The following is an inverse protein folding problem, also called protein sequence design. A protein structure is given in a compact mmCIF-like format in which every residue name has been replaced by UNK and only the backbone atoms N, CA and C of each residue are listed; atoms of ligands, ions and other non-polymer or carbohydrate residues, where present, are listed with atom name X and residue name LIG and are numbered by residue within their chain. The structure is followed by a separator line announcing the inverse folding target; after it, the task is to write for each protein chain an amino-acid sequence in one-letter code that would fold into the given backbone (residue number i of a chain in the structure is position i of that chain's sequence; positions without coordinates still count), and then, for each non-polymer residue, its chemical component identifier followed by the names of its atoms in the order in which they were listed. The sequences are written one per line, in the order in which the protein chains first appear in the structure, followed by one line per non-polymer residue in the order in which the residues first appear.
data_IF_342441084362
#
_entry.id   IF_342441084362
#
_cell.length_a   1.000
_cell.length_b   1.000
_cell.length_c   1.000
_cell.angle_alpha   90.00
_cell.angle_beta   90.00
_cell.angle_gamma   90.00
#
_symmetry.space_group_name_H-M   'P 1'
#
loop_
_entity.id
_entity.type
_entity.pdbx_description
1 polymer ?
#
# COMPACT_ATOMS: atom_id res chain seq x y z
N UNK A 1 13.43 -61.36 -0.19
CA UNK A 1 12.12 -61.50 0.14
C UNK A 1 11.39 -60.02 0.24
N UNK A 2 10.43 -59.84 -0.29
CA UNK A 2 9.12 -59.56 -0.80
C UNK A 2 8.67 -58.71 -0.64
N UNK A 3 7.91 -58.09 -1.69
CA UNK A 3 6.92 -57.55 -1.94
C UNK A 3 6.28 -56.35 -1.73
N UNK A 4 5.95 -55.87 -2.63
CA UNK A 4 4.62 -54.99 -2.87
C UNK A 4 3.52 -55.44 -2.61
N UNK A 5 2.83 -53.90 -2.07
CA UNK A 5 1.19 -54.14 -2.46
C UNK A 5 0.71 -52.48 -2.90
N UNK A 6 0.23 -52.36 -4.01
CA UNK A 6 -0.08 -51.03 -4.14
C UNK A 6 -1.59 -51.07 -3.91
N UNK A 7 -2.45 -49.84 -3.77
CA UNK A 7 -4.10 -49.89 -3.50
C UNK A 7 -4.12 -48.60 -4.65
N UNK A 8 -4.28 -48.92 -5.80
CA UNK A 8 -4.98 -47.94 -6.85
C UNK A 8 -6.58 -47.67 -6.54
N UNK A 9 -7.09 -46.73 -6.10
CA UNK A 9 -8.35 -46.70 -5.30
C UNK A 9 -9.26 -46.02 -7.11
N UNK A 10 -9.62 -46.80 -7.58
CA UNK A 10 -11.18 -46.48 -8.63
C UNK A 10 -12.09 -45.48 -8.25
N UNK A 11 -12.51 -44.32 -8.48
CA UNK A 11 -13.35 -43.78 -8.35
C UNK A 11 -14.45 -43.82 -9.61
N UNK A 12 -15.34 -43.94 -9.43
CA UNK A 12 -16.74 -44.73 -9.97
C UNK A 12 -17.33 -43.28 -10.81
N UNK A 13 -17.50 -43.55 -12.07
CA UNK A 13 -18.15 -42.12 -12.74
C UNK A 13 -19.72 -42.42 -12.98
N UNK A 14 -20.34 -41.52 -12.38
CA UNK A 14 -21.77 -41.20 -13.06
C UNK A 14 -21.90 -40.96 -13.81
N UNK A 15 -22.13 -41.65 -15.06
CA UNK A 15 -22.74 -40.79 -16.54
C UNK A 15 -24.41 -40.23 -16.04
N UNK A 16 -24.70 -39.25 -15.92
CA UNK A 16 -25.71 -38.61 -16.52
C UNK A 16 -26.57 -38.37 -18.00
N UNK A 17 -26.03 -39.33 -18.91
CA UNK A 17 -26.82 -38.78 -20.03
C UNK A 17 -28.04 -37.68 -20.46
N UNK A 18 -27.96 -36.51 -20.96
CA UNK A 18 -28.53 -35.61 -21.62
C UNK A 18 -28.66 -36.06 -22.50
N UNK A 19 -30.00 -36.50 -23.53
CA UNK A 19 -30.34 -36.64 -24.76
C UNK A 19 -29.98 -35.50 -25.20
N UNK A 20 -29.30 -35.30 -26.50
CA UNK A 20 -29.49 -34.23 -27.60
C UNK A 20 -30.92 -34.57 -28.54
N UNK A 21 -31.63 -32.92 -28.49
CA UNK A 21 -33.03 -33.15 -29.53
C UNK A 21 -31.87 -31.99 -29.99
N UNK A 22 -32.86 -32.17 -31.67
CA UNK A 22 -31.61 -31.24 -32.41
C UNK A 22 -32.41 -29.95 -32.70
N UNK A 23 -32.05 -29.33 -34.04
CA UNK A 23 -32.11 -27.92 -34.29
C UNK A 23 -33.45 -27.04 -34.73
N UNK A 24 -34.03 -26.72 -33.81
CA UNK A 24 -35.20 -25.50 -33.76
C UNK A 24 -34.62 -24.24 -34.43
N UNK A 25 -34.75 -23.83 -35.64
CA UNK A 25 -34.51 -22.06 -36.15
C UNK A 25 -35.41 -21.65 -35.73
N UNK A 26 -34.72 -20.49 -35.03
CA UNK A 26 -35.60 -19.37 -34.30
C UNK A 26 -34.54 -18.27 -35.14
N UNK A 27 -35.72 -17.56 -35.38
CA UNK A 27 -35.16 -16.58 -36.40
C UNK A 27 -35.64 -15.46 -35.35
N UNK A 28 -34.22 -14.96 -34.97
CA UNK A 28 -34.90 -13.85 -33.84
C UNK A 28 -34.45 -12.44 -34.77
N UNK A 29 -35.37 -11.52 -34.82
CA UNK A 29 -35.59 -10.26 -35.43
C UNK A 29 -34.67 -9.43 -34.57
N UNK A 30 -33.67 -8.60 -35.86
CA UNK A 30 -32.74 -7.86 -35.56
C UNK A 30 -32.70 -6.23 -35.04
N UNK A 31 -33.34 -5.50 -33.70
CA UNK A 31 -33.40 -4.77 -33.54
C UNK A 31 -32.21 -4.36 -32.44
N UNK A 32 -31.81 -2.63 -32.73
CA UNK A 32 -31.38 -1.83 -31.81
C UNK A 32 -29.82 -1.89 -31.27
N UNK A 33 -29.11 -1.63 -32.15
CA UNK A 33 -27.53 -1.59 -31.85
C UNK A 33 -27.31 -0.25 -30.43
N UNK A 34 -26.99 -0.35 -29.56
CA UNK A 34 -27.13 0.32 -28.87
C UNK A 34 -25.75 0.76 -28.58
N UNK A 35 -25.71 2.18 -29.30
CA UNK A 35 -24.10 2.60 -29.27
C UNK A 35 -23.51 2.32 -27.52
N UNK A 36 -22.45 1.59 -27.01
CA UNK A 36 -22.00 2.23 -25.94
C UNK A 36 -21.07 3.33 -25.53
N UNK A 37 -21.52 4.28 -25.62
CA UNK A 37 -20.64 5.23 -25.14
C UNK A 37 -19.99 4.58 -23.88
N UNK A 38 -18.80 4.82 -23.67
CA UNK A 38 -17.71 4.22 -22.90
C UNK A 38 -17.23 5.91 -22.34
N UNK A 39 -17.99 6.10 -21.49
CA UNK A 39 -18.08 7.59 -20.88
C UNK A 39 -16.60 7.15 -20.53
N UNK A 40 -15.61 8.40 -20.78
CA UNK A 40 -13.94 8.95 -20.32
C UNK A 40 -14.92 9.46 -18.87
N UNK A 41 -14.52 8.88 -17.71
CA UNK A 41 -14.62 10.12 -16.85
C UNK A 41 -13.17 10.49 -17.01
N UNK A 42 -13.61 12.00 -16.46
CA UNK A 42 -12.42 12.67 -16.15
C UNK A 42 -11.97 13.18 -14.81
N UNK A 43 -11.03 12.61 -14.32
CA UNK A 43 -10.30 12.81 -13.18
C UNK A 43 -9.77 13.75 -12.47
N UNK A 44 -10.94 15.18 -11.83
CA UNK A 44 -10.16 16.44 -12.04
C UNK A 44 -9.42 16.31 -10.60
N UNK A 45 -9.01 17.00 -10.67
CA UNK A 45 -6.99 16.90 -10.02
C UNK A 45 -7.81 18.05 -8.86
N UNK A 46 -7.19 16.78 -7.45
CA UNK A 46 -7.81 17.41 -5.94
C UNK A 46 -6.04 18.19 -5.56
N UNK A 47 -5.70 19.25 -7.03
CA UNK A 47 -4.19 19.66 -6.80
C UNK A 47 -4.20 21.04 -6.42
N UNK A 48 -5.13 21.72 -6.36
CA UNK A 48 -4.90 23.39 -5.81
C UNK A 48 -6.17 24.05 -4.63
N UNK A 49 -6.56 23.44 -3.90
CA UNK A 49 -6.96 23.68 -2.55
C UNK A 49 -6.39 23.41 -1.67
N UNK A 50 -4.73 23.93 -1.46
CA UNK A 50 -4.55 24.32 -0.26
C UNK A 50 -4.44 25.89 -0.05
N UNK A 51 -5.63 25.96 0.45
CA UNK A 51 -5.98 27.04 1.29
C UNK A 51 -4.99 27.79 2.29
N UNK A 52 -4.04 28.61 1.25
CA UNK A 52 -3.26 29.38 2.04
C UNK A 52 -4.12 30.16 2.91
N UNK A 53 -4.18 30.73 4.29
CA UNK A 53 -4.27 30.87 5.70
C UNK A 53 -3.20 32.16 5.16
N UNK A 54 -3.20 33.27 4.91
CA UNK A 54 -2.18 34.32 4.36
C UNK A 54 -2.15 35.08 6.12
N UNK A 55 -0.89 35.38 6.50
CA UNK A 55 -1.41 36.43 7.89
C UNK A 55 -1.78 37.68 7.39
N UNK A 56 -2.77 38.23 8.13
CA UNK A 56 -3.86 39.76 7.88
C UNK A 56 -2.25 40.76 7.74
N UNK A 57 -1.83 41.38 7.19
CA UNK A 57 -1.25 42.44 6.88
C UNK A 57 -2.03 43.58 6.85
N UNK A 58 -1.78 44.17 8.20
CA UNK A 58 -2.06 45.91 8.68
C UNK A 58 -0.98 46.84 7.60
N UNK A 59 -2.05 47.60 6.93
CA UNK A 59 -1.60 48.64 6.33
C UNK A 59 -0.50 49.64 7.12
N UNK A 60 0.66 49.60 6.70
CA UNK A 60 1.31 50.82 7.58
C UNK A 60 1.97 51.41 5.82
N UNK A 61 1.81 52.91 6.06
CA UNK A 61 2.31 54.00 5.40
C UNK A 61 3.92 54.65 5.81
N UNK A 62 5.00 54.49 4.55
CA UNK A 62 5.88 55.40 4.68
C UNK A 62 6.99 55.01 3.75
N UNK A 63 7.30 56.26 3.19
CA UNK A 63 8.57 56.37 2.31
C UNK A 63 9.75 55.92 1.62
N UNK A 64 10.18 56.42 0.45
CA UNK A 64 11.04 56.12 -0.06
C UNK A 64 12.34 56.58 0.70
N UNK A 65 13.25 55.54 -0.44
CA UNK A 65 14.54 56.42 -0.45
C UNK A 65 15.53 55.02 -1.25
N UNK A 66 15.97 55.78 -2.21
CA UNK A 66 17.58 55.85 -3.30
C UNK A 66 17.91 54.08 -3.39
N UNK A 67 18.30 53.67 -4.33
CA UNK A 67 19.29 53.55 -5.11
C UNK A 67 20.33 52.92 -4.27
N UNK A 68 20.69 51.61 -4.57
CA UNK A 68 22.06 51.11 -4.79
C UNK A 68 22.24 50.22 -5.68
N UNK A 69 22.82 49.98 -6.67
CA UNK A 69 23.66 49.19 -7.70
C UNK A 69 24.75 47.95 -6.72
N UNK A 70 24.90 47.11 -7.21
CA UNK A 70 26.07 46.08 -6.92
C UNK A 70 25.81 45.15 -7.28
N UNK A 71 26.00 44.30 -8.47
CA UNK A 71 27.56 43.98 -8.91
C UNK A 71 27.50 42.28 -8.84
N UNK A 72 27.58 41.38 -9.61
CA UNK A 72 27.99 40.37 -9.13
C UNK A 72 29.58 39.97 -9.38
N UNK A 73 29.23 38.52 -8.61
CA UNK A 73 31.04 38.23 -9.19
C UNK A 73 31.09 36.64 -9.70
N UNK A 74 31.71 37.25 -10.86
CA UNK A 74 32.20 35.79 -11.96
C UNK A 74 32.58 34.35 -11.71
N UNK A 75 32.27 33.64 -12.46
CA UNK A 75 32.98 32.08 -12.44
C UNK A 75 34.52 32.15 -12.04
N UNK A 76 35.21 31.64 -11.89
CA UNK A 76 36.54 30.77 -11.31
C UNK A 76 36.42 29.54 -11.98
N UNK A 77 36.85 28.56 -12.77
CA UNK A 77 37.34 26.91 -13.18
C UNK A 77 38.70 27.04 -12.44
N UNK A 78 38.45 26.19 -11.50
CA UNK A 78 39.57 25.50 -11.72
C UNK A 78 39.67 23.79 -11.67
N UNK A 79 40.51 23.46 -13.01
CA UNK A 79 40.11 21.86 -13.43
C UNK A 79 41.90 21.41 -12.34
N UNK A 80 41.34 20.55 -12.46
CA UNK A 80 42.54 19.43 -11.82
C UNK A 80 42.23 18.04 -11.69
N UNK A 81 43.35 17.12 -12.72
CA UNK A 81 43.47 16.28 -12.93
C UNK A 81 43.60 14.91 -11.96
N UNK A 82 42.65 13.93 -12.26
CA UNK A 82 43.75 12.36 -12.37
C UNK A 82 44.27 11.77 -11.38
N UNK A 83 44.20 11.20 -9.91
CA UNK A 83 45.09 9.75 -9.91
C UNK A 83 44.24 8.95 -8.98
N UNK A 84 43.52 7.56 -9.47
CA UNK A 84 43.42 6.74 -8.69
C UNK A 84 44.70 6.01 -8.17
N UNK A 85 45.41 5.45 -6.98
CA UNK A 85 45.83 4.09 -7.28
C UNK A 85 45.04 3.58 -5.32
N UNK A 86 44.90 1.92 -5.84
CA UNK A 86 45.20 0.72 -5.33
C UNK A 86 44.51 0.37 -3.88
N UNK A 87 43.95 -0.46 -3.48
CA UNK A 87 44.07 -1.36 -2.26
C UNK A 87 45.37 -1.68 -1.56
N UNK A 88 44.78 -1.69 0.14
CA UNK A 88 45.61 -2.78 0.65
C UNK A 88 44.64 -3.12 1.95
N UNK A 89 44.78 -4.18 1.96
CA UNK A 89 44.40 -5.12 3.40
C UNK A 89 44.85 -4.85 4.57
N UNK A 90 44.34 -4.70 5.71
CA UNK A 90 44.58 -5.59 6.99
C UNK A 90 43.48 -5.05 8.25
N UNK A 91 43.46 -6.78 9.06
CA UNK A 91 42.58 -6.17 10.05
C UNK A 91 43.70 -6.53 11.71
N UNK A 92 43.38 -6.09 12.80
CA UNK A 92 43.62 -6.53 13.93
C UNK A 92 43.07 -4.94 14.95
N UNK A 93 42.32 -5.18 16.18
CA UNK A 93 42.09 -6.09 17.42
C UNK A 93 42.99 -5.46 18.59
N UNK A 94 41.94 -5.23 19.56
CA UNK A 94 42.66 -5.23 20.64
C UNK A 94 42.73 -3.69 21.14
N UNK A 95 42.00 -3.05 22.32
CA UNK A 95 42.58 -3.11 23.61
C UNK A 95 41.67 -1.97 24.66
N UNK A 96 41.06 -2.42 25.18
CA UNK A 96 40.94 -1.81 27.02
C UNK A 96 41.06 -0.53 27.38
N UNK A 97 40.28 -0.03 28.61
CA UNK A 97 39.89 -0.17 29.49
C UNK A 97 39.95 0.97 30.72
N UNK A 98 39.19 1.47 31.07
CA UNK A 98 39.58 2.18 32.26
C UNK A 98 38.89 4.03 31.92
N UNK A 99 38.89 5.20 32.82
CA UNK A 99 38.44 5.36 34.18
C UNK A 99 37.53 6.44 34.10
N UNK A 100 37.02 6.23 35.10
CA UNK A 100 36.72 7.55 36.01
C UNK A 100 35.07 7.98 36.40
N UNK A 101 34.38 7.57 37.33
CA UNK A 101 33.94 7.91 38.61
C UNK A 101 33.78 9.38 38.63
N UNK A 102 32.35 10.25 38.47
CA UNK A 102 32.23 11.17 39.21
C UNK A 102 30.74 10.97 40.39
N UNK A 103 30.78 11.27 41.65
CA UNK A 103 29.90 10.76 41.90
C UNK A 103 28.92 12.41 42.45
N UNK A 104 27.69 12.68 42.33
CA UNK A 104 27.39 13.68 43.16
C UNK A 104 25.57 13.15 44.19
N UNK A 105 25.45 13.14 44.84
CA UNK A 105 24.64 13.33 45.82
C UNK A 105 23.77 14.63 45.54
N UNK A 106 22.30 14.94 45.48
CA UNK A 106 21.44 15.31 47.07
C UNK A 106 20.02 15.49 46.48
N UNK A 107 19.17 14.53 46.94
CA UNK A 107 17.87 15.34 47.14
C UNK A 107 17.51 16.21 48.17
N UNK A 108 16.27 17.11 47.86
CA UNK A 108 15.27 16.87 48.34
C UNK A 108 13.96 17.51 47.87
N UNK A 109 12.96 17.35 48.03
CA UNK A 109 11.54 18.46 48.56
C UNK A 109 10.46 17.74 47.62
N UNK A 110 9.64 17.20 48.10
CA UNK A 110 8.17 17.67 47.86
C UNK A 110 7.53 18.40 47.98
N UNK A 111 6.99 18.71 46.53
CA UNK A 111 6.02 19.66 46.31
C UNK A 111 4.56 18.83 45.67
N UNK A 112 3.34 19.19 46.66
CA UNK A 112 2.61 19.26 46.43
C UNK A 112 1.34 19.92 45.60
N UNK A 113 0.89 19.20 44.25
CA UNK A 113 0.27 19.56 43.27
C UNK A 113 -1.09 19.50 43.10
N UNK A 114 -2.14 20.86 43.89
CA UNK A 114 -3.46 20.87 43.46
C UNK A 114 -4.24 19.99 42.53
N UNK A 115 -4.65 19.08 42.47
CA UNK A 115 -5.69 18.72 41.52
C UNK A 115 -6.49 19.89 41.06
N UNK A 116 -6.62 20.61 40.08
CA UNK A 116 -7.84 20.87 39.42
C UNK A 116 -8.85 20.18 38.24
N UNK A 117 -9.76 19.97 38.61
CA UNK A 117 -11.23 19.15 37.89
C UNK A 117 -10.90 19.68 36.50
N UNK A 118 -10.05 18.96 35.54
CA UNK A 118 -10.76 19.16 34.14
C UNK A 118 -11.70 18.80 33.65
N UNK A 119 -12.42 19.57 33.87
CA UNK A 119 -13.94 18.88 32.87
C UNK A 119 -13.79 18.48 31.51
N UNK A 120 -14.25 17.31 31.53
CA UNK A 120 -14.77 16.09 30.48
C UNK A 120 -14.96 16.95 29.04
N UNK A 121 -14.09 17.61 28.33
CA UNK A 121 -15.07 17.93 27.24
C UNK A 121 -15.00 17.46 26.19
N UNK A 122 -16.16 16.26 25.82
CA UNK A 122 -16.42 15.73 25.11
C UNK A 122 -16.59 16.20 23.16
N UNK A 123 -14.80 16.69 23.20
CA UNK A 123 -14.83 17.13 22.01
C UNK A 123 -14.68 15.87 20.24
N UNK A 124 -16.19 15.42 20.38
CA UNK A 124 -16.18 14.99 18.94
C UNK A 124 -15.99 15.69 18.05
N UNK A 125 -14.64 15.20 17.69
CA UNK A 125 -14.23 16.00 15.83
C UNK A 125 -15.82 15.60 14.93
N UNK A 126 -16.89 16.52 14.84
CA UNK A 126 -17.45 16.20 13.70
C UNK A 126 -16.72 16.83 12.02
N UNK A 127 -16.15 15.32 11.66
CA UNK A 127 -15.84 15.42 10.55
C UNK A 127 -16.90 15.57 10.10
N UNK A 128 -16.79 17.40 9.22
CA UNK A 128 -17.89 18.16 8.44
C UNK A 128 -17.29 17.02 6.99
N UNK A 129 -18.17 16.39 6.81
CA UNK A 129 -18.00 16.04 5.05
C UNK A 129 -18.23 17.40 4.12
N UNK A 130 -16.82 17.67 3.31
CA UNK A 130 -16.36 18.88 3.00
C UNK A 130 -17.86 18.68 1.57
N UNK A 131 -18.22 19.78 1.50
CA UNK A 131 -19.68 19.87 0.62
C UNK A 131 -19.22 19.22 -0.48
N UNK A 132 -19.93 18.61 -1.47
CA UNK A 132 -20.11 17.95 -2.78
C UNK A 132 -19.44 18.86 -3.87
N UNK A 133 -18.26 18.96 -3.71
CA UNK A 133 -17.72 19.73 -5.25
C UNK A 133 -18.49 19.48 -6.43
N UNK A 134 -18.72 20.36 -6.75
CA UNK A 134 -19.14 21.12 -8.11
C UNK A 134 -18.36 20.39 -9.24
N UNK A 135 -19.10 19.48 -9.90
CA UNK A 135 -18.26 18.70 -11.15
C UNK A 135 -17.87 20.35 -11.56
N UNK A 136 -16.45 20.26 -11.47
CA UNK A 136 -15.55 21.25 -12.47
C UNK A 136 -16.44 21.18 -14.22
N UNK A 137 -16.05 22.00 -14.95
CA UNK A 137 -16.58 22.29 -16.11
C UNK A 137 -15.44 21.67 -16.89
N UNK A 138 -15.94 21.23 -18.33
CA UNK A 138 -14.47 20.68 -18.75
C UNK A 138 -13.66 21.72 -19.35
N UNK A 139 -14.29 23.05 -19.47
CA UNK A 139 -13.32 24.01 -19.92
C UNK A 139 -12.45 24.30 -18.49
N UNK A 140 -12.75 24.10 -17.38
CA UNK A 140 -12.12 24.58 -15.76
C UNK A 140 -10.72 23.63 -15.86
N UNK A 141 -11.35 21.97 -16.48
CA UNK A 141 -10.36 21.17 -16.62
C UNK A 141 -9.06 21.38 -17.24
N UNK A 142 -9.76 21.65 -18.31
CA UNK A 142 -8.43 22.10 -19.34
C UNK A 142 -7.74 23.18 -19.06
N UNK A 143 -7.78 24.43 -18.20
CA UNK A 143 -7.34 24.87 -17.95
C UNK A 143 -6.75 24.47 -16.95
N UNK A 144 -6.95 24.15 -16.16
CA UNK A 144 -6.19 23.79 -14.80
C UNK A 144 -4.71 22.74 -15.50
N UNK A 145 -4.95 21.02 -16.69
CA UNK A 145 -3.99 21.18 -17.23
C UNK A 145 -2.96 22.01 -17.99
N UNK A 146 -3.30 23.22 -18.27
CA UNK A 146 -2.56 24.38 -19.16
C UNK A 146 -1.63 25.02 -18.22
N UNK A 147 -2.55 25.11 -16.70
CA UNK A 147 -1.70 25.63 -15.35
C UNK A 147 -0.63 24.77 -14.92
N UNK A 148 -0.88 23.59 -14.73
CA UNK A 148 0.15 22.48 -14.99
C UNK A 148 1.04 22.14 -15.57
N UNK A 149 0.84 22.32 -17.15
CA UNK A 149 2.14 22.75 -18.03
C UNK A 149 2.61 24.00 -17.73
N UNK A 150 2.24 24.74 -17.59
CA UNK A 150 2.58 26.17 -17.49
C UNK A 150 3.75 25.85 -16.32
N UNK A 151 3.46 25.26 -15.00
CA UNK A 151 4.20 25.18 -13.86
C UNK A 151 5.30 24.39 -14.15
N UNK A 152 5.25 23.39 -14.77
CA UNK A 152 6.44 22.46 -15.72
C UNK A 152 7.51 23.40 -16.40
N UNK A 153 6.95 24.03 -16.70
CA UNK A 153 8.04 24.91 -17.40
C UNK A 153 8.84 25.94 -16.84
N UNK A 154 8.00 26.46 -16.60
CA UNK A 154 8.35 27.67 -15.10
C UNK A 154 9.17 27.10 -14.18
N UNK A 155 9.00 25.65 -13.57
CA UNK A 155 9.93 24.79 -12.37
C UNK A 155 10.21 24.16 -12.65
N UNK A 156 11.19 23.15 -14.08
CA UNK A 156 11.40 22.70 -14.15
C UNK A 156 12.32 21.46 -12.91
N UNK A 157 12.65 22.04 -11.29
CA UNK A 157 12.92 20.75 -10.63
C UNK A 157 11.66 20.34 -10.00
N UNK A 158 10.64 21.03 -10.42
CA UNK A 158 9.00 20.59 -9.34
C UNK A 158 8.45 20.27 -10.36
N UNK A 159 8.45 18.38 -10.24
CA UNK A 159 7.79 17.40 -10.95
C UNK A 159 6.31 17.85 -10.35
N UNK A 160 4.58 18.67 -11.29
CA UNK A 160 3.57 18.06 -10.89
C UNK A 160 3.34 16.95 -10.58
N UNK A 161 3.45 16.00 -11.16
CA UNK A 161 3.29 14.37 -11.47
C UNK A 161 3.70 13.42 -10.48
N UNK A 162 4.74 14.36 -9.27
CA UNK A 162 5.10 14.15 -8.01
C UNK A 162 4.03 14.22 -6.64
N UNK A 163 3.06 14.84 -6.79
CA UNK A 163 1.65 15.20 -6.00
C UNK A 163 1.15 13.89 -5.94
N UNK A 164 0.38 14.10 -4.14
CA UNK A 164 -0.30 12.92 -3.64
C UNK A 164 -1.27 12.91 -4.68
N UNK A 165 -1.68 11.94 -5.17
CA UNK A 165 -2.82 11.36 -5.67
C UNK A 165 -3.72 10.87 -5.25
N UNK A 166 -5.41 10.94 -5.36
CA UNK A 166 -6.57 10.23 -4.49
C UNK A 166 -6.02 9.16 -4.13
N UNK A 167 -6.37 8.11 -4.07
CA UNK A 167 -6.71 6.70 -3.79
C UNK A 167 -7.83 6.18 -5.15
N UNK A 168 -7.84 5.53 -5.50
CA UNK A 168 -8.36 5.25 -6.55
C UNK A 168 -9.47 4.21 -6.32
N UNK A 169 -10.47 3.73 -6.95
CA UNK A 169 -12.19 3.43 -6.39
C UNK A 169 -11.38 1.62 -5.98
N UNK A 170 -10.31 0.90 -5.66
CA UNK A 170 -10.11 0.04 -5.08
C UNK A 170 -11.09 -0.29 -4.06
N UNK A 171 -11.73 -1.68 -4.05
CA UNK A 171 -13.04 -2.55 -3.45
C UNK A 171 -12.53 -3.83 -2.67
N UNK A 172 -13.02 -3.80 -1.71
CA UNK A 172 -13.16 -5.37 -0.93
C UNK A 172 -14.47 -5.93 -1.61
N UNK A 173 -14.48 -6.98 -2.63
CA UNK A 173 -15.52 -7.64 -2.57
C UNK A 173 -16.21 -8.29 -1.27
N UNK A 174 -17.34 -8.44 -1.33
CA UNK A 174 -18.32 -9.56 0.02
C UNK A 174 -18.20 -10.52 -0.34
N UNK A 175 -18.84 -11.41 -0.09
CA UNK A 175 -19.17 -12.71 0.28
C UNK A 175 -20.72 -12.58 0.04
N UNK A 176 -21.55 -13.03 -1.32
CA UNK A 176 -22.77 -13.52 -1.32
C UNK A 176 -23.31 -14.86 -1.19
N UNK A 177 -22.67 -15.71 -0.65
CA UNK A 177 -23.14 -16.99 -0.52
C UNK A 177 -24.41 -17.28 0.51
N UNK A 178 -25.43 -18.23 -0.11
CA UNK A 178 -26.52 -18.19 0.90
C UNK A 178 -26.68 -18.23 2.74
N UNK A 179 -25.16 -19.17 2.79
CA UNK A 179 -24.67 -19.21 4.45
C UNK A 179 -24.14 -17.52 5.06
N UNK A 180 -24.06 -16.66 4.27
CA UNK A 180 -23.95 -15.49 4.28
C UNK A 180 -25.03 -14.43 4.62
N UNK A 181 -26.40 -14.65 4.69
CA UNK A 181 -27.35 -14.37 4.17
C UNK A 181 -27.99 -13.57 5.59
N UNK A 182 -27.31 -13.99 6.90
CA UNK A 182 -27.67 -13.02 8.13
C UNK A 182 -26.88 -11.44 8.27
N UNK A 183 -25.94 -11.23 7.07
CA UNK A 183 -24.92 -10.43 6.97
C UNK A 183 -25.92 -9.00 5.97
N UNK A 184 -26.86 -9.26 5.49
CA UNK A 184 -27.66 -8.55 4.61
C UNK A 184 -29.18 -8.28 5.14
N UNK A 185 -29.44 -7.42 4.81
CA UNK A 185 -31.19 -6.97 5.46
C UNK A 185 -32.11 -7.60 4.47
N UNK A 186 -32.14 -7.94 3.26
CA UNK A 186 -32.60 -8.40 2.09
C UNK A 186 -32.40 -8.97 0.98
N UNK A 187 -32.44 -9.43 0.12
CA UNK A 187 -32.52 -10.12 -1.03
C UNK A 187 -31.73 -9.41 -1.93
N UNK A 188 -32.33 -8.16 -2.44
CA UNK A 188 -32.29 -6.84 -3.75
C UNK A 188 -30.97 -6.31 -2.38
N UNK A 189 -30.67 -6.26 -1.48
CA UNK A 189 -28.80 -6.08 -0.74
C UNK A 189 -28.38 -7.02 -1.05
N UNK A 190 -28.32 -8.04 -0.82
CA UNK A 190 -27.25 -9.42 -1.84
C UNK A 190 -27.25 -9.41 -3.07
N UNK A 191 -27.92 -9.09 -3.89
CA UNK A 191 -28.32 -9.22 -5.12
C UNK A 191 -27.31 -7.55 -6.05
N UNK A 192 -27.45 -6.21 -5.14
CA UNK A 192 -26.57 -5.36 -5.15
C UNK A 192 -25.36 -5.60 -5.05
N UNK A 193 -25.01 -6.43 -4.29
CA UNK A 193 -23.71 -6.80 -3.68
C UNK A 193 -23.01 -7.51 -4.86
N UNK A 194 -23.84 -8.63 -5.18
CA UNK A 194 -23.13 -9.45 -6.00
C UNK A 194 -23.00 -8.47 -7.74
N UNK A 195 -23.52 -7.52 -7.72
CA UNK A 195 -23.92 -6.90 -9.03
C UNK A 195 -22.19 -5.72 -8.95
N UNK A 196 -22.25 -5.41 -7.57
CA UNK A 196 -21.05 -4.69 -7.32
C UNK A 196 -19.65 -5.40 -7.08
N UNK A 197 -19.45 -6.37 -6.98
CA UNK A 197 -18.52 -7.47 -6.96
C UNK A 197 -18.15 -7.80 -8.32
N UNK A 198 -19.41 -8.08 -9.52
CA UNK A 198 -19.28 -8.32 -10.71
C UNK A 198 -18.60 -6.67 -11.35
N UNK A 199 -19.07 -5.72 -11.22
CA UNK A 199 -18.50 -4.11 -11.76
C UNK A 199 -17.06 -4.38 -11.20
N UNK A 200 -16.52 -4.42 -9.82
CA UNK A 200 -15.25 -4.48 -9.57
C UNK A 200 -14.25 -5.49 -10.45
N UNK A 201 -15.28 -6.81 -10.74
CA UNK A 201 -14.04 -8.24 -11.80
C UNK A 201 -14.19 -7.35 -13.04
N UNK A 202 -15.03 -6.35 -13.49
CA UNK A 202 -15.00 -5.61 -14.90
C UNK A 202 -13.97 -4.76 -14.95
N UNK A 203 -13.91 -3.97 -13.58
CA UNK A 203 -12.99 -2.76 -13.64
C UNK A 203 -11.64 -3.23 -13.66
N UNK A 204 -11.16 -4.29 -12.58
CA UNK A 204 -10.17 -4.85 -12.55
C UNK A 204 -9.69 -5.32 -14.21
N UNK A 205 -10.77 -6.29 -15.25
CA UNK A 205 -10.25 -6.67 -16.10
C UNK A 205 -9.61 -5.59 -17.20
N UNK A 206 -10.50 -4.63 -16.90
CA UNK A 206 -10.11 -3.19 -17.59
C UNK A 206 -8.82 -2.83 -17.55
N UNK A 207 -8.47 -2.52 -16.04
CA UNK A 207 -7.27 -1.88 -15.82
C UNK A 207 -6.25 -2.83 -16.07
N UNK A 208 -6.24 -4.28 -15.63
CA UNK A 208 -5.17 -5.32 -16.53
C UNK A 208 -5.10 -5.47 -18.15
N UNK A 209 -6.11 -4.84 -18.85
CA UNK A 209 -5.68 -4.82 -19.80
C UNK A 209 -5.06 -3.67 -20.32
N UNK A 210 -5.57 -2.35 -19.65
CA UNK A 210 -4.71 -1.20 -19.96
C UNK A 210 -3.31 -1.53 -19.77
N UNK A 211 -2.86 -2.25 -18.15
CA UNK A 211 -1.70 -2.75 -18.28
C UNK A 211 -1.00 -3.56 -19.04
N UNK A 212 -1.50 -4.59 -19.64
CA UNK A 212 -1.24 -5.30 -20.88
C UNK A 212 -1.10 -4.51 -22.12
N UNK A 213 -1.29 -3.45 -22.81
CA UNK A 213 -1.64 -3.11 -23.75
C UNK A 213 0.09 -2.43 -23.52
N UNK A 214 0.35 -1.83 -22.02
CA UNK A 214 1.22 -0.43 -22.20
C UNK A 214 2.57 -1.34 -21.81
N UNK A 215 2.44 -2.75 -21.45
CA UNK A 215 3.52 -3.62 -21.29
C UNK A 215 4.03 -2.97 -19.55
N UNK A 216 3.15 -2.49 -19.03
CA UNK A 216 2.85 -2.33 -17.35
C UNK A 216 2.80 -3.22 -16.38
N UNK A 217 3.02 -4.44 -16.76
CA UNK A 217 2.45 -5.58 -16.14
C UNK A 217 3.86 -6.03 -14.85
N UNK A 218 4.10 -5.82 -13.56
CA UNK A 218 5.67 -5.83 -13.31
C UNK A 218 6.13 -7.31 -13.54
N UNK A 219 7.33 -7.51 -13.99
CA UNK A 219 8.28 -8.74 -13.93
C UNK A 219 7.06 -9.61 -15.21
N UNK A 220 6.37 -9.10 -15.93
CA UNK A 220 5.68 -9.89 -17.14
C UNK A 220 6.59 -9.22 -18.48
N UNK A 221 6.99 -9.76 -19.26
CA UNK A 221 7.35 -9.41 -20.77
C UNK A 221 6.18 -9.81 -21.87
N UNK A 222 5.65 -8.70 -22.13
CA UNK A 222 4.34 -9.26 -23.04
C UNK A 222 4.12 -8.51 -24.70
N UNK A 223 5.81 -7.59 -24.84
CA UNK A 223 6.31 -7.64 -26.15
C UNK A 223 5.68 -8.48 -27.34
N UNK A 224 6.63 -9.73 -26.80
CA UNK A 224 6.31 -10.97 -27.64
C UNK A 224 4.96 -11.35 -28.06
N UNK A 225 3.82 -10.96 -27.36
CA UNK A 225 2.56 -11.73 -27.19
C UNK A 225 2.19 -11.45 -29.02
N UNK A 226 1.53 -12.31 -30.09
CA UNK A 226 1.04 -12.18 -31.06
C UNK A 226 -0.38 -11.70 -30.74
N UNK A 227 -0.60 -11.20 -32.41
CA UNK A 227 -1.95 -10.68 -32.22
C UNK A 227 -3.00 -11.72 -31.88
N UNK A 228 -2.75 -12.94 -32.19
CA UNK A 228 -3.78 -14.08 -31.92
C UNK A 228 -4.13 -14.28 -30.40
N UNK A 229 -2.42 -14.38 -29.22
CA UNK A 229 -2.68 -14.79 -28.37
C UNK A 229 -2.91 -13.14 -27.73
N UNK A 230 -3.20 -11.71 -28.13
CA UNK A 230 -3.60 -10.99 -27.94
C UNK A 230 -5.08 -10.71 -27.23
N UNK A 231 -6.15 -11.00 -29.00
CA UNK A 231 -7.23 -10.82 -28.82
C UNK A 231 -8.63 -12.03 -28.38
N UNK A 232 -7.76 -13.54 -28.84
CA UNK A 232 -8.55 -14.36 -29.25
C UNK A 232 -8.02 -15.93 -27.50
N UNK A 233 -6.66 -15.75 -27.67
CA UNK A 233 -6.69 -17.12 -26.90
C UNK A 233 -5.98 -17.16 -25.34
N UNK A 234 -5.30 -16.43 -25.10
CA UNK A 234 -4.61 -15.80 -23.44
C UNK A 234 -4.86 -14.97 -22.55
N UNK A 235 -4.92 -13.94 -23.00
CA UNK A 235 -5.44 -12.29 -23.18
C UNK A 235 -6.91 -12.13 -22.35
N UNK A 236 -8.27 -12.69 -22.87
CA UNK A 236 -9.30 -12.52 -22.38
C UNK A 236 -9.30 -13.58 -21.05
N UNK A 237 -9.10 -14.59 -20.75
CA UNK A 237 -9.13 -15.52 -19.54
C UNK A 237 -8.35 -15.24 -18.60
N UNK A 238 -6.90 -14.09 -18.98
CA UNK A 238 -6.03 -14.05 -18.28
C UNK A 238 -6.63 -12.90 -17.21
N UNK A 239 -6.76 -11.72 -18.21
CA UNK A 239 -7.41 -10.45 -17.62
C UNK A 239 -8.50 -10.73 -16.45
N UNK A 240 -9.17 -11.54 -16.73
CA UNK A 240 -10.00 -11.92 -15.57
C UNK A 240 -9.49 -12.99 -14.00
N UNK A 241 -8.31 -12.90 -14.00
CA UNK A 241 -7.97 -14.03 -12.95
C UNK A 241 -7.07 -12.92 -12.61
N UNK A 242 -7.57 -11.72 -12.01
CA UNK A 242 -6.97 -10.85 -10.69
C UNK A 242 -6.68 -11.58 -9.55
N UNK A 243 -7.68 -12.35 -9.07
CA UNK A 243 -7.68 -13.23 -7.79
C UNK A 243 -6.81 -14.11 -8.02
N UNK A 244 -5.84 -14.67 -9.33
CA UNK A 244 -5.48 -16.18 -8.98
C UNK A 244 -4.34 -16.24 -8.06
N UNK A 245 -4.16 -17.21 -7.71
CA UNK A 245 -3.46 -17.65 -6.80
C UNK A 245 -2.05 -18.43 -7.43
N UNK A 246 -2.46 -19.01 -8.63
CA UNK A 246 -1.29 -19.40 -9.43
C UNK A 246 0.14 -18.68 -9.79
N UNK A 247 0.94 -19.63 -9.43
CA UNK A 247 2.65 -19.04 -10.11
C UNK A 247 2.69 -18.51 -11.12
N UNK A 248 2.01 -18.69 -12.38
CA UNK A 248 2.09 -17.94 -13.73
C UNK A 248 0.96 -16.90 -13.79
N UNK A 249 0.63 -16.51 -12.75
CA UNK A 249 -1.21 -15.86 -12.71
C UNK A 249 0.28 -14.25 -13.54
N UNK A 250 -0.35 -13.68 -14.08
CA UNK A 250 -0.10 -11.78 -14.39
C UNK A 250 0.57 -11.59 -12.64
N UNK A 251 -0.41 -11.14 -11.96
CA UNK A 251 -0.13 -10.53 -11.08
C UNK A 251 0.74 -11.63 -9.82
N UNK A 252 1.48 -12.80 -10.18
CA UNK A 252 2.08 -13.10 -8.97
C UNK A 252 3.70 -12.80 -8.49
N UNK A 253 4.17 -11.92 -9.76
CA UNK A 253 4.72 -10.96 -9.29
C UNK A 253 4.99 -9.93 -8.12
N UNK A 254 3.76 -9.26 -8.55
CA UNK A 254 3.15 -8.12 -7.62
C UNK A 254 2.87 -8.81 -6.14
N UNK A 255 2.42 -10.12 -6.37
CA UNK A 255 2.09 -10.25 -4.58
C UNK A 255 3.52 -10.70 -3.64
N UNK A 256 4.41 -11.45 -4.73
CA UNK A 256 6.06 -11.63 -4.28
C UNK A 256 6.18 -10.39 -3.30
N UNK A 257 6.07 -8.98 -4.56
CA UNK A 257 6.77 -7.85 -4.23
C UNK A 257 6.34 -7.13 -3.02
N UNK A 258 4.65 -7.38 -3.58
CA UNK A 258 3.60 -6.79 -1.87
C UNK A 258 3.71 -7.69 -0.85
N UNK A 259 4.26 -8.66 -0.55
CA UNK A 259 4.80 -9.28 0.76
C UNK A 259 6.02 -9.08 1.60
N UNK A 260 6.98 -8.96 0.58
CA UNK A 260 8.39 -8.41 0.70
C UNK A 260 8.22 -6.70 1.41
N UNK A 261 7.52 -6.53 0.82
CA UNK A 261 7.37 -4.80 1.14
C UNK A 261 6.67 -4.77 2.37
N UNK A 262 5.64 -5.33 2.38
CA UNK A 262 5.04 -5.58 3.95
C UNK A 262 5.98 -6.02 5.31
N UNK A 263 6.74 -7.25 5.03
CA UNK A 263 7.34 -7.71 6.13
C UNK A 263 8.25 -6.54 5.87
N UNK A 264 9.05 -6.01 5.41
CA UNK A 264 10.24 -5.05 5.51
C UNK A 264 9.47 -3.72 6.36
N UNK A 265 8.08 -3.34 6.05
CA UNK A 265 7.69 -2.08 6.56
C UNK A 265 7.68 -2.90 8.05
N UNK A 266 7.21 -3.49 8.11
CA UNK A 266 6.81 -4.04 9.94
C UNK A 266 8.14 -4.54 10.34
N UNK A 267 9.01 -4.55 10.21
CA UNK A 267 10.47 -4.77 10.40
C UNK A 267 11.08 -3.26 10.62
N UNK A 268 10.86 -2.44 10.22
CA UNK A 268 11.17 -0.87 9.65
C UNK A 268 10.24 -0.29 10.78
N UNK A 269 9.23 -0.44 10.99
CA UNK A 269 8.15 -0.05 12.25
C UNK A 269 8.73 -0.29 13.53
N UNK A 270 9.18 -2.28 13.72
CA UNK A 270 9.74 -2.36 14.67
C UNK A 270 11.09 -2.08 15.14
N UNK A 271 11.40 -1.79 14.38
CA UNK A 271 13.35 -0.91 14.53
C UNK A 271 13.16 0.72 14.62
N UNK A 272 11.96 1.27 14.74
CA UNK A 272 11.45 2.67 14.64
C UNK A 272 12.36 3.35 13.79
N UNK A 273 12.56 2.58 12.21
CA UNK A 273 13.53 3.50 11.35
C UNK A 273 12.89 4.28 10.02
N UNK A 274 12.73 5.45 10.41
CA UNK A 274 11.58 6.72 9.99
C UNK A 274 11.94 6.96 8.72
N UNK A 275 13.10 6.22 8.32
CA UNK A 275 13.44 6.64 6.57
C UNK A 275 13.18 5.46 5.75
N UNK A 276 13.00 4.19 6.45
CA UNK A 276 12.30 3.13 5.39
C UNK A 276 11.18 3.08 5.50
N UNK A 277 10.28 3.86 6.31
CA UNK A 277 9.36 3.80 7.00
C UNK A 277 8.54 4.85 5.83
N UNK A 278 9.62 5.84 5.47
CA UNK A 278 9.18 7.74 4.30
C UNK A 278 9.22 6.59 3.26
N UNK A 279 10.01 6.08 2.80
CA UNK A 279 10.68 5.06 1.89
C UNK A 279 9.46 4.08 1.02
N UNK A 280 8.87 3.18 2.04
CA UNK A 280 8.01 2.22 1.59
C UNK A 280 6.33 2.59 2.02
N UNK A 281 6.16 3.77 2.42
CA UNK A 281 4.92 4.02 2.83
C UNK A 281 3.94 5.45 2.43
N UNK A 282 2.85 6.02 1.71
CA UNK A 282 2.52 7.09 1.21
C UNK A 282 1.33 7.51 1.85
N UNK A 283 0.65 9.10 1.48
CA UNK A 283 -0.60 8.96 1.70
C UNK A 283 -1.16 9.03 2.96
N UNK A 284 -2.26 8.44 3.34
CA UNK A 284 -2.93 8.49 4.79
C UNK A 284 -2.18 7.55 5.33
N UNK A 285 -1.81 6.56 4.82
CA UNK A 285 -1.06 5.01 5.74
C UNK A 285 0.83 5.83 6.30
N UNK A 286 1.31 6.36 5.66
CA UNK A 286 2.21 7.13 6.36
C UNK A 286 2.13 8.34 7.03
N UNK A 287 1.21 8.87 7.19
CA UNK A 287 0.65 9.94 8.25
C UNK A 287 0.36 9.50 9.76
N UNK A 288 -0.47 8.15 9.25
CA UNK A 288 -0.79 7.35 10.80
C UNK A 288 0.27 6.22 11.15
N UNK A 289 1.18 5.61 10.21
CA UNK A 289 2.46 5.06 11.24
C UNK A 289 3.29 5.78 11.83
N UNK A 290 3.88 7.11 10.97
CA UNK A 290 4.50 8.11 11.92
C UNK A 290 3.53 8.78 13.10
N UNK A 291 2.27 8.47 12.94
CA UNK A 291 1.60 9.17 14.19
C UNK A 291 1.66 8.26 15.55
N UNK A 292 1.72 6.68 14.81
CA UNK A 292 2.13 5.60 15.52
C UNK A 292 3.31 5.14 16.03
N UNK A 293 4.14 5.70 15.26
CA UNK A 293 5.37 5.58 15.94
C UNK A 293 5.84 6.65 16.74
N UNK A 294 5.63 8.19 16.79
CA UNK A 294 5.60 9.14 17.88
C UNK A 294 4.97 8.73 19.49
N UNK A 295 3.79 8.10 18.93
CA UNK A 295 3.10 8.10 20.25
C UNK A 295 3.34 6.47 20.73
N UNK A 296 4.31 5.52 20.78
CA UNK A 296 4.85 4.73 20.84
C UNK A 296 6.11 4.55 20.90
N UNK A 297 7.19 6.05 20.79
CA UNK A 297 7.85 5.87 20.86
C UNK A 297 8.19 6.40 22.35
N UNK A 298 8.56 5.24 23.56
CA UNK A 298 8.67 4.73 24.79
C UNK A 298 10.31 4.76 24.61
N UNK A 299 11.22 5.95 25.42
CA UNK A 299 12.80 5.45 25.50
C UNK A 299 12.76 3.94 26.45
N UNK A 300 13.44 2.83 25.76
CA UNK A 300 13.61 1.60 26.06
C UNK A 300 12.89 0.78 26.33
N UNK A 301 12.02 0.55 25.27
CA UNK A 301 11.57 -0.40 25.12
C UNK A 301 11.80 -0.99 23.49
N UNK A 302 12.03 -2.24 23.48
CA UNK A 302 12.71 -2.68 22.30
C UNK A 302 11.31 -3.45 21.87
N UNK A 303 11.16 -3.05 20.03
CA UNK A 303 9.90 -4.24 19.42
C UNK A 303 11.18 -4.83 18.61
N UNK A 304 10.61 -6.15 18.94
CA UNK A 304 11.19 -7.51 17.53
C UNK A 304 10.09 -8.31 16.81
N UNK A 305 9.74 -7.86 15.70
CA UNK A 305 8.84 -8.52 15.28
C UNK A 305 9.21 -9.16 14.39
N UNK A 306 8.22 -10.73 14.48
CA UNK A 306 8.73 -11.80 13.69
C UNK A 306 7.45 -12.06 12.35
N UNK A 307 8.22 -12.39 11.07
CA UNK A 307 7.39 -12.92 10.54
C UNK A 307 7.26 -14.83 10.34
N UNK A 308 6.47 -15.22 10.40
CA UNK A 308 6.37 -16.89 10.67
C UNK A 308 6.01 -17.50 9.55
N UNK A 309 4.82 -17.18 8.93
CA UNK A 309 4.42 -17.64 7.57
C UNK A 309 3.46 -17.30 7.00
N UNK A 310 2.37 -17.40 5.64
CA UNK A 310 1.36 -16.61 5.06
C UNK A 310 0.53 -18.13 5.47
N UNK A 311 -0.44 -17.34 6.55
CA UNK A 311 -2.09 -18.74 6.26
C UNK A 311 -2.33 -18.65 5.20
N UNK A 312 -2.26 -17.91 4.65
CA UNK A 312 -2.77 -17.84 2.56
C UNK A 312 -1.97 -17.00 1.84
N UNK A 313 -1.74 -17.26 1.30
CA UNK A 313 -0.59 -16.51 0.28
C UNK A 313 -1.54 -15.33 -0.44
N UNK A 314 -0.43 -14.18 0.42
CA UNK A 314 -0.74 -12.54 -0.42
C UNK A 314 -1.25 -12.65 -1.49
N UNK A 315 -3.00 -12.28 -2.08
CA UNK A 315 -3.73 -11.97 -2.99
C UNK A 315 -4.38 -10.58 -3.00
N UNK A 316 -3.98 -10.60 -4.78
CA UNK A 316 -4.48 -8.99 -5.42
C UNK A 316 -5.85 -9.57 -5.55
N UNK A 317 -6.80 -8.56 -4.52
CA UNK A 317 -8.60 -8.39 -4.73
C UNK A 317 -8.47 -8.12 -5.56
N UNK A 318 -8.32 -6.43 -5.89
CA UNK A 318 -8.63 -5.48 -6.75
C UNK A 318 -7.57 -4.72 -6.91
N UNK A 319 -7.64 -4.33 -8.50
CA UNK A 319 -6.84 -3.38 -9.27
C UNK A 319 -6.97 -2.61 -9.99
N UNK A 320 -6.93 -0.92 -9.67
CA UNK A 320 -6.92 0.07 -11.16
C UNK A 320 -5.42 0.63 -11.33
N UNK A 321 -5.68 1.07 -12.50
CA UNK A 321 -4.86 1.60 -13.64
C UNK A 321 -5.41 2.75 -13.72
N UNK A 322 -4.38 3.82 -14.01
CA UNK A 322 -4.83 4.97 -14.81
C UNK A 322 -3.78 5.73 -15.05
N UNK A 323 -3.81 6.60 -16.56
CA UNK A 323 -2.83 7.33 -16.57
C UNK A 323 -2.27 8.66 -15.83
N UNK A 324 -1.08 8.71 -15.04
CA UNK A 324 -1.03 9.53 -14.25
C UNK A 324 -0.32 10.42 -14.60
N UNK A 325 0.80 10.33 -15.59
CA UNK A 325 1.85 11.19 -16.03
C UNK A 325 1.67 11.87 -17.39
N UNK A 326 0.72 13.09 -17.20
CA UNK A 326 -0.29 13.72 -18.35
C UNK A 326 0.84 15.18 -19.14
N UNK A 327 1.78 14.97 -18.91
CA UNK A 327 3.32 15.37 -19.82
C UNK A 327 2.60 15.28 -21.15
N UNK A 328 2.65 16.44 -22.28
CA UNK A 328 3.56 15.53 -23.54
C UNK A 328 4.03 14.76 -24.06
N UNK A 329 5.72 14.95 -23.60
CA UNK A 329 6.53 13.86 -23.62
C UNK A 329 6.62 12.70 -23.13
N UNK A 330 6.81 11.67 -23.21
CA UNK A 330 7.18 10.79 -22.62
C UNK A 330 7.73 10.22 -21.35
N UNK A 331 7.69 9.61 -20.50
CA UNK A 331 8.26 9.99 -19.27
C UNK A 331 9.87 9.47 -19.82
N UNK A 332 10.61 9.76 -19.27
CA UNK A 332 12.04 9.62 -19.16
C UNK A 332 12.64 8.13 -19.31
N UNK A 333 11.34 7.10 -18.04
CA UNK A 333 11.84 6.00 -17.17
C UNK A 333 10.04 5.36 -17.35
N UNK A 334 10.38 4.17 -17.91
CA UNK A 334 8.69 3.41 -17.38
C UNK A 334 7.75 3.76 -18.03
N UNK A 335 6.45 4.31 -17.85
CA UNK A 335 5.57 4.30 -18.13
C UNK A 335 4.32 5.39 -17.55
N UNK A 336 3.10 5.90 -18.66
CA UNK A 336 2.57 7.03 -17.96
C UNK A 336 1.47 6.51 -16.59
N UNK A 337 1.16 5.31 -16.53
CA UNK A 337 0.50 4.75 -15.45
C UNK A 337 0.97 4.87 -14.00
N UNK A 338 -0.20 4.80 -13.37
CA UNK A 338 -0.38 4.72 -11.69
C UNK A 338 -1.15 3.57 -11.59
N UNK A 339 -0.43 2.96 -10.35
CA UNK A 339 -1.56 1.48 -10.58
C UNK A 339 -1.38 1.76 -8.82
N UNK A 340 -3.12 0.98 -8.49
CA UNK A 340 -3.23 1.10 -6.88
C UNK A 340 -3.57 0.09 -6.93
N UNK A 341 -3.03 -1.24 -6.15
CA UNK A 341 -3.76 -2.74 -6.29
C UNK A 341 -3.57 -3.31 -4.44
N UNK A 342 -5.20 -3.28 -4.51
CA UNK A 342 -5.65 -3.81 -3.28
C UNK A 342 -5.25 -5.26 -2.76
N UNK A 343 -4.58 -5.06 -1.95
CA UNK A 343 -3.56 -7.01 -1.69
C UNK A 343 -4.25 -7.54 -0.44
N UNK A 344 -4.43 -8.69 -0.31
CA UNK A 344 -4.79 -9.02 1.41
C UNK A 344 -3.51 -9.76 1.68
N UNK A 345 -3.48 -9.74 2.90
CA UNK A 345 -2.15 -10.83 3.55
C UNK A 345 -2.59 -10.97 4.64
N UNK A 346 -2.50 -12.30 4.60
CA UNK A 346 -2.98 -13.15 5.91
C UNK A 346 -1.83 -13.73 6.64
N UNK A 347 -1.21 -13.73 7.47
CA UNK A 347 -0.04 -14.25 7.97
C UNK A 347 -0.20 -14.70 9.41
N UNK A 348 0.61 -15.51 9.63
CA UNK A 348 0.80 -15.62 11.35
C UNK A 348 2.42 -14.62 11.39
N UNK A 349 2.03 -13.69 12.63
CA UNK A 349 3.25 -13.16 13.36
C UNK A 349 3.52 -13.65 14.81
N UNK A 350 4.06 -12.43 15.67
CA UNK A 350 4.38 -12.62 16.55
C UNK A 350 5.51 -10.71 16.88
N UNK A 351 5.15 -10.50 17.61
CA UNK A 351 5.45 -9.14 18.11
C UNK A 351 6.10 -9.16 19.73
N UNK A 352 6.97 -9.46 19.92
CA UNK A 352 7.99 -9.00 21.02
C UNK A 352 8.89 -7.96 21.16
N UNK A 353 7.57 -7.78 22.95
CA UNK A 353 8.09 -6.63 23.47
C UNK A 353 9.12 -6.65 24.45
N UNK A 354 10.26 -5.86 25.09
CA UNK A 354 11.16 -6.56 26.10
C UNK A 354 11.90 -4.48 26.42
N UNK A 355 11.53 -4.45 27.65
CA UNK A 355 12.11 -3.49 28.59
C UNK A 355 13.19 -2.94 28.43
N UNK A 356 14.38 -2.21 28.91
CA UNK A 356 15.16 -1.87 29.32
C UNK A 356 16.09 -2.84 29.68
N UNK A 357 15.92 -3.64 30.50
CA UNK A 357 16.45 -4.50 31.42
C UNK A 357 16.48 -6.07 30.60
N UNK A 358 15.69 -5.96 29.78
CA UNK A 358 15.43 -7.04 28.73
C UNK A 358 14.39 -8.21 29.31
N UNK A 359 13.56 -7.60 30.02
CA UNK A 359 12.44 -8.39 30.72
C UNK A 359 11.48 -8.22 29.36
N UNK A 360 10.45 -9.45 29.23
CA UNK A 360 9.75 -9.53 28.19
C UNK A 360 8.61 -9.21 28.91
N UNK A 361 7.76 -7.86 27.92
CA UNK A 361 6.47 -6.79 28.70
C UNK A 361 5.41 -7.73 27.41
N UNK A 362 5.26 -9.21 26.94
CA UNK A 362 4.18 -9.51 26.16
C UNK A 362 4.12 -11.35 26.70
N UNK A 363 2.93 -11.56 26.48
CA UNK A 363 2.38 -12.66 26.87
C UNK A 363 2.79 -14.01 26.12
N UNK A 364 3.51 -14.67 27.44
CA UNK A 364 4.02 -15.81 26.51
C UNK A 364 2.77 -16.74 26.03
N UNK A 365 3.52 -17.60 24.71
CA UNK A 365 2.65 -18.65 23.84
C UNK A 365 1.45 -19.56 24.62
N UNK A 366 0.44 -19.30 24.35
CA UNK A 366 -0.50 -19.88 25.77
C UNK A 366 -0.91 -21.89 25.62
N UNK A 367 -0.33 -21.96 24.13
CA UNK A 367 -0.30 -23.18 23.48
C UNK A 367 0.62 -24.65 24.00
N UNK A 368 2.02 -24.35 24.97
CA UNK A 368 2.22 -25.17 25.66
C UNK A 368 1.85 -25.68 27.21
N UNK A 369 0.47 -26.62 26.98
CA UNK A 369 -0.07 -27.38 27.33
C UNK A 369 1.09 -28.48 28.01
N UNK A 370 2.05 -28.65 27.59
CA UNK A 370 3.38 -29.34 27.84
C UNK A 370 3.87 -28.63 29.21
N UNK A 371 3.77 -29.20 30.19
CA UNK A 371 4.50 -29.06 31.62
C UNK A 371 5.74 -29.02 31.37
N UNK A 372 6.88 -29.32 29.92
CA UNK A 372 7.97 -28.86 29.87
C UNK A 372 8.29 -27.59 29.14
N UNK A 373 7.37 -27.12 28.89
CA UNK A 373 7.84 -25.66 28.27
C UNK A 373 9.06 -24.79 29.51
N UNK A 374 9.59 -24.28 28.75
CA UNK A 374 11.04 -24.07 29.50
C UNK A 374 9.65 -22.58 30.71
N UNK A 375 10.14 -23.14 31.87
CA UNK A 375 9.30 -21.74 32.70
C UNK A 375 10.28 -21.02 32.67
N UNK A 376 9.92 -19.99 31.64
CA UNK A 376 10.52 -18.42 31.42
C UNK A 376 11.79 -18.72 32.59
N UNK A 377 13.16 -18.77 32.36
CA UNK A 377 13.91 -19.09 33.37
C UNK A 377 14.04 -17.72 34.24
N UNK A 378 13.85 -17.32 35.14
CA UNK A 378 14.11 -15.76 35.38
C UNK A 378 15.31 -15.50 35.74
N UNK A 379 16.78 -16.44 35.45
CA UNK A 379 17.90 -16.09 34.84
C UNK A 379 18.02 -15.65 33.50
N UNK A 380 17.78 -14.46 32.98
CA UNK A 380 18.70 -13.28 32.80
C UNK A 380 18.90 -13.25 31.44
N UNK A 381 18.71 -13.94 30.68
CA UNK A 381 19.26 -13.81 28.88
C UNK A 381 18.49 -14.45 28.45
N UNK A 382 17.23 -14.79 28.25
CA UNK A 382 16.90 -16.02 26.92
C UNK A 382 15.80 -15.00 26.26
N UNK A 383 15.86 -15.23 24.84
CA UNK A 383 14.37 -14.42 23.87
C UNK A 383 12.89 -15.48 24.40
N UNK A 384 12.64 -14.80 25.22
CA UNK A 384 11.18 -15.46 25.13
C UNK A 384 9.82 -14.80 24.10
N UNK A 385 10.01 -15.95 22.98
CA UNK A 385 9.13 -15.94 22.12
C UNK A 385 7.82 -15.22 22.38
N UNK A 386 7.05 -14.46 21.26
CA UNK A 386 5.99 -14.26 21.82
C UNK A 386 4.69 -14.87 21.27
N UNK A 387 3.65 -14.84 21.89
CA UNK A 387 2.45 -15.60 20.96
C UNK A 387 1.96 -15.40 19.68
N UNK A 388 1.99 -16.66 18.65
CA UNK A 388 1.63 -15.94 17.35
C UNK A 388 0.54 -16.21 17.34
N UNK A 389 -0.07 -14.79 16.22
CA UNK A 389 -1.24 -14.47 16.42
C UNK A 389 -1.44 -14.40 14.61
N UNK A 390 -2.72 -14.60 14.02
CA UNK A 390 -3.04 -14.60 12.88
C UNK A 390 -3.82 -13.19 12.38
N UNK A 391 -2.83 -12.36 11.64
CA UNK A 391 -3.12 -11.01 10.85
C UNK A 391 -3.59 -11.31 10.05
N UNK A 392 -5.22 -10.60 9.61
CA UNK A 392 -5.44 -10.69 7.96
C UNK A 392 -5.70 -8.96 7.57
N UNK A 393 -4.65 -8.42 6.88
CA UNK A 393 -4.38 -7.12 6.31
C UNK A 393 -5.43 -6.67 4.84
N UNK A 394 -5.85 -5.52 4.48
CA UNK A 394 -6.64 -5.25 3.21
C UNK A 394 -5.09 -4.01 3.10
N UNK A 395 -4.29 -3.88 2.01
CA UNK A 395 -3.69 -2.86 1.51
C UNK A 395 -3.51 -2.23 0.33
N UNK A 396 -3.56 -1.34 0.40
CA UNK A 396 -3.44 -0.81 -0.93
C UNK A 396 -2.19 -0.31 -1.00
N UNK A 397 -1.29 -0.91 -1.84
CA UNK A 397 0.38 -0.56 -2.68
C UNK A 397 -0.34 0.21 -3.75
N UNK A 398 0.61 1.73 -3.92
CA UNK A 398 0.74 1.83 -5.02
C UNK A 398 2.26 2.13 -5.79
N UNK A 399 2.24 2.24 -6.89
CA UNK A 399 2.95 2.25 -8.05
C UNK A 399 2.91 3.71 -8.90
N UNK A 400 3.59 4.41 -9.14
CA UNK A 400 3.89 5.28 -10.27
C UNK A 400 4.69 4.51 -11.15
N UNK A 401 4.61 4.36 -12.41
CA UNK A 401 5.52 3.50 -13.42
C UNK A 401 6.58 4.44 -13.98
N UNK A 402 6.07 5.79 -13.97
CA UNK A 402 7.04 6.80 -14.55
C UNK A 402 8.66 7.40 -13.59
N UNK A 403 8.75 6.58 -12.20
CA UNK A 403 9.26 6.52 -11.49
C UNK A 403 10.32 5.04 -11.32
N UNK A 404 11.51 5.31 -11.07
CA UNK A 404 12.45 3.85 -10.86
C UNK A 404 12.02 3.73 -9.12
N UNK A 405 11.16 3.75 -8.48
CA UNK A 405 10.97 3.69 -7.35
C UNK A 405 9.99 2.29 -6.79
N UNK A 406 10.39 1.66 -5.48
CA UNK A 406 9.60 0.72 -5.01
C UNK A 406 7.90 0.78 -4.78
N UNK A 407 7.28 -0.40 -5.05
CA UNK A 407 5.76 -0.33 -4.18
C UNK A 407 5.72 0.36 -3.21
N UNK A 408 4.77 1.14 -2.78
CA UNK A 408 4.54 1.62 -1.73
C UNK A 408 3.24 1.67 -1.06
N UNK A 409 2.69 1.58 0.17
CA UNK A 409 2.05 1.47 0.76
C UNK A 409 1.18 2.44 1.22
N UNK A 410 0.22 2.69 0.33
CA UNK A 410 -0.69 3.96 0.55
C UNK A 410 -1.43 4.10 1.62
N UNK A 411 -2.27 3.03 1.41
CA UNK A 411 -3.61 3.43 2.55
C UNK A 411 -4.02 1.63 3.43
N UNK A 412 -5.08 1.54 4.25
CA UNK A 412 -5.24 0.45 4.54
C UNK A 412 -6.68 0.68 5.04
N UNK A 413 -7.65 -0.61 4.28
CA UNK A 413 -9.05 -0.93 4.19
C UNK A 413 -8.94 -1.72 5.01
N UNK A 414 -10.70 -1.50 5.31
CA UNK A 414 -10.76 -2.44 6.57
C UNK A 414 -12.69 -3.09 6.26
N UNK A 415 -12.84 -4.29 6.37
CA UNK A 415 -13.82 -5.24 6.27
C UNK A 415 -15.26 -4.14 6.89
N UNK A 416 -16.49 -4.10 5.89
CA UNK A 416 -17.28 -3.62 6.71
C UNK A 416 -18.07 -4.41 7.82
N UNK A 417 -18.41 -4.13 9.42
CA UNK A 417 -18.86 -4.48 9.11
C UNK A 417 -19.86 -5.60 9.77
N UNK A 418 -19.80 -6.98 9.56
CA UNK A 418 -20.74 -7.97 9.56
C UNK A 418 -20.15 -8.42 8.27
N UNK A 419 -20.06 -8.16 7.68
CA UNK A 419 -19.70 -8.34 6.04
C UNK A 419 -18.10 -9.14 5.98
N UNK A 420 -18.29 -10.75 5.18
CA UNK A 420 -17.14 -11.77 5.10
C UNK A 420 -16.75 -11.36 3.37
N UNK A 421 -15.16 -10.80 3.73
CA UNK A 421 -14.65 -10.78 2.32
C UNK A 421 -14.71 -12.06 1.23
N UNK A 422 -15.40 -11.19 -0.02
CA UNK A 422 -15.17 -12.73 -1.19
C UNK A 422 -14.21 -12.72 -1.72
N UNK A 423 -13.10 -13.54 -0.86
CA UNK A 423 -11.71 -14.18 -1.13
C UNK A 423 -12.17 -15.63 -1.98
#
# INVERSE_FOLDING_TARGET
MASELSRKSVGVLYGVGVTLAGPSRIQLRCCHARRLNIGVRGYAMAATAQKQKGPTLSKATAKNSSSKVASAPKLSAKTTARTTPTARSSPNAQRASDTSTVSHASSPASGATQRKPTSHLTGGMSYTVPEKKELLTEEEQMEQLDQIKAMARLFPSADPWGQRVETLDVTIPYSVKPRSRKGYSSWGAMFKQFLANRNNGAKNATSLLMLAQTDAIPGLDLSGATRIQKLVTQWPWRILTTTSLKPNAWLAPLRKVALSTYQELNQALARQDDKTVKQLTSATFYDDSIRLLKKNHKPGLTYIWRFHQEVTPARVISIRATEGYLATEEPKIGNRMMVHALVRIDTEQSLEIYDKRGNPMHAPPTNTNNDNAPKATASGYGNCPAEKRRVTEYLVFEKRMWYDGPWVIREQLWEAPGKEAAI
#
